data_IF_786691628451
#
_entry.id   IF_786691628451
#
_cell.length_a   1.000
_cell.length_b   1.000
_cell.length_c   1.000
_cell.angle_alpha   90.00
_cell.angle_beta   90.00
_cell.angle_gamma   90.00
#
_symmetry.space_group_name_H-M   'P 1'
#
loop_
_entity.id
_entity.type
_entity.pdbx_description
1 polymer ?
#
# COMPACT_ATOMS: atom_id res chain seq x y z
N UNK A 1 -4.54 12.64 -30.96
CA UNK A 1 -4.39 12.72 -29.55
C UNK A 1 -3.07 12.40 -29.13
N UNK A 2 -2.33 13.71 -28.19
CA UNK A 2 -1.16 13.60 -28.29
C UNK A 2 -1.49 12.64 -27.16
N UNK A 3 -0.73 12.09 -27.34
CA UNK A 3 0.04 11.01 -25.49
C UNK A 3 0.83 11.87 -24.62
N UNK A 4 0.14 11.87 -23.40
CA UNK A 4 0.66 12.44 -22.22
C UNK A 4 1.64 11.68 -22.05
N UNK A 5 2.44 11.86 -22.01
CA UNK A 5 3.88 11.79 -21.76
C UNK A 5 4.24 11.89 -19.94
N UNK A 6 4.16 11.30 -19.49
CA UNK A 6 4.41 11.85 -17.94
C UNK A 6 6.43 12.18 -17.88
N UNK A 7 6.35 12.88 -17.13
CA UNK A 7 7.69 13.52 -16.50
C UNK A 7 8.34 12.59 -16.16
N UNK A 8 9.51 11.96 -16.36
CA UNK A 8 11.02 11.26 -15.71
C UNK A 8 10.97 11.18 -14.17
N UNK A 9 10.86 12.57 -13.74
CA UNK A 9 11.17 12.67 -12.50
C UNK A 9 9.72 12.58 -11.70
N UNK A 10 8.69 12.62 -12.17
CA UNK A 10 7.44 12.29 -11.40
C UNK A 10 7.10 11.03 -11.40
N UNK A 11 7.65 10.36 -12.92
CA UNK A 11 7.63 8.63 -12.83
C UNK A 11 8.42 8.16 -11.65
N UNK A 12 9.36 8.64 -11.45
CA UNK A 12 10.26 8.46 -10.64
C UNK A 12 10.02 8.17 -8.87
N UNK A 13 9.37 9.49 -8.86
CA UNK A 13 8.92 10.13 -7.59
C UNK A 13 7.65 8.67 -7.42
N UNK A 14 6.53 8.76 -8.32
CA UNK A 14 5.96 7.80 -8.18
C UNK A 14 6.16 6.39 -7.86
N UNK A 15 7.02 5.85 -8.93
CA UNK A 15 7.54 4.42 -8.39
C UNK A 15 8.22 4.79 -7.18
N UNK A 16 9.31 5.19 -6.86
CA UNK A 16 9.66 5.05 -5.53
C UNK A 16 8.79 5.36 -4.14
N UNK A 17 8.14 5.91 -4.26
CA UNK A 17 6.71 5.51 -3.34
C UNK A 17 5.89 4.42 -3.36
N UNK A 18 5.46 4.10 -4.35
CA UNK A 18 4.67 2.68 -4.35
C UNK A 18 5.63 1.62 -3.69
N UNK A 19 7.26 1.75 -4.42
CA UNK A 19 8.22 0.75 -3.88
C UNK A 19 8.66 0.55 -2.71
N UNK A 20 8.55 1.88 -1.94
CA UNK A 20 8.49 2.49 -0.72
C UNK A 20 7.71 2.00 0.46
N UNK A 21 6.49 2.04 -0.06
CA UNK A 21 5.33 1.51 0.67
C UNK A 21 5.15 -0.11 0.65
N UNK A 22 5.67 -0.67 -0.34
CA UNK A 22 5.43 -2.46 -0.74
C UNK A 22 6.83 -2.77 0.01
N UNK A 23 7.94 -1.92 0.01
CA UNK A 23 9.30 -3.15 0.92
C UNK A 23 8.64 -2.57 2.52
N UNK A 24 8.03 -1.58 2.90
CA UNK A 24 7.97 -1.32 4.16
C UNK A 24 6.72 -2.19 5.25
N UNK A 25 5.65 -2.39 4.09
CA UNK A 25 5.04 -3.53 4.32
C UNK A 25 5.48 -4.73 4.65
N UNK A 26 6.24 -5.36 3.18
CA UNK A 26 6.92 -6.36 3.47
C UNK A 26 7.59 -6.98 4.43
N UNK A 27 8.87 -5.94 4.82
CA UNK A 27 9.60 -5.90 6.01
C UNK A 27 8.71 -6.23 7.34
N UNK A 28 7.77 -5.41 7.88
CA UNK A 28 6.88 -5.00 9.04
C UNK A 28 5.92 -6.61 9.18
N UNK A 29 5.78 -7.27 7.72
CA UNK A 29 5.07 -8.76 8.02
C UNK A 29 5.69 -9.69 8.05
N UNK A 30 7.22 -10.04 7.53
CA UNK A 30 8.48 -10.48 7.71
C UNK A 30 8.63 -10.66 8.79
N UNK A 31 8.91 -9.25 9.87
CA UNK A 31 9.54 -9.47 10.80
C UNK A 31 8.93 -10.04 12.11
N UNK A 32 7.18 -10.03 12.19
CA UNK A 32 6.53 -10.84 12.88
C UNK A 32 5.47 -11.56 12.11
N UNK A 33 5.93 -12.88 11.35
CA UNK A 33 5.25 -13.44 10.60
C UNK A 33 3.74 -14.20 11.32
N UNK A 34 4.00 -14.22 12.77
CA UNK A 34 3.55 -15.27 13.49
C UNK A 34 1.93 -14.27 13.25
N UNK A 35 2.14 -12.88 13.92
CA UNK A 35 1.35 -12.47 14.34
C UNK A 35 0.43 -12.11 12.50
N UNK A 36 1.21 -11.55 11.59
CA UNK A 36 0.59 -11.14 11.04
C UNK A 36 -0.52 -12.79 10.40
N UNK A 37 0.29 -13.93 10.58
CA UNK A 37 -0.78 -15.01 9.92
C UNK A 37 -1.94 -14.79 11.50
N UNK A 38 -1.67 -14.63 12.36
CA UNK A 38 -3.17 -14.26 13.32
C UNK A 38 -4.08 -13.31 12.95
N UNK A 39 -3.54 -11.74 12.48
CA UNK A 39 -4.53 -11.33 11.28
C UNK A 39 -5.07 -11.66 10.36
N UNK A 40 -4.32 -12.38 9.58
CA UNK A 40 -4.94 -12.94 8.01
C UNK A 40 -5.75 -14.35 8.53
N UNK A 41 -6.00 -14.84 9.52
CA UNK A 41 -6.68 -15.71 9.85
C UNK A 41 -7.95 -15.50 10.50
N UNK A 42 -7.74 -14.28 11.43
CA UNK A 42 -9.05 -13.47 11.28
C UNK A 42 -10.07 -12.93 10.36
N UNK A 43 -9.36 -12.45 9.13
CA UNK A 43 -10.23 -12.07 8.01
C UNK A 43 -10.97 -13.25 7.71
N UNK A 44 -10.93 -14.61 7.95
CA UNK A 44 -11.68 -15.53 7.46
C UNK A 44 -11.68 -16.04 5.84
N UNK A 45 -10.32 -15.60 4.90
CA UNK A 45 -10.08 -15.40 3.75
C UNK A 45 -9.68 -17.28 3.39
N UNK A 46 -9.46 -18.17 4.01
CA UNK A 46 -8.44 -19.26 3.89
C UNK A 46 -8.98 -20.13 4.48
N UNK A 47 -8.80 -21.44 4.35
CA UNK A 47 -8.85 -22.80 5.68
C UNK A 47 -7.53 -22.95 6.23
N UNK A 48 -7.36 -23.33 7.52
CA UNK A 48 -6.25 -23.82 8.01
C UNK A 48 -5.05 -24.67 7.50
N UNK A 49 -4.79 -25.25 6.74
CA UNK A 49 -3.93 -25.40 6.16
C UNK A 49 -2.92 -24.64 4.89
N UNK A 50 -4.04 -23.64 4.32
CA UNK A 50 -3.62 -22.88 3.50
C UNK A 50 -3.47 -21.42 3.69
N UNK A 51 -3.46 -20.78 5.30
CA UNK A 51 -3.60 -19.95 6.10
C UNK A 51 -1.74 -19.53 5.70
N UNK A 52 -0.99 -20.39 6.25
CA UNK A 52 -0.12 -20.51 6.60
C UNK A 52 1.54 -20.15 5.36
N UNK A 53 0.82 -20.75 4.31
CA UNK A 53 1.35 -20.71 3.19
C UNK A 53 1.33 -19.23 2.18
N UNK A 54 0.08 -18.81 2.40
CA UNK A 54 -0.31 -17.52 2.28
C UNK A 54 -0.05 -16.25 3.15
N UNK A 55 0.20 -16.39 4.36
CA UNK A 55 1.17 -15.55 4.89
C UNK A 55 2.38 -14.93 4.77
N UNK A 56 3.14 -16.58 4.27
CA UNK A 56 4.02 -15.78 3.53
C UNK A 56 4.15 -15.81 2.03
N UNK A 57 3.24 -16.27 1.37
CA UNK A 57 3.30 -14.94 0.50
C UNK A 57 2.64 -14.26 0.03
N UNK A 58 2.24 -13.53 1.00
CA UNK A 58 1.93 -12.33 0.59
C UNK A 58 2.79 -11.05 0.98
N UNK A 59 3.95 -10.77 1.77
CA UNK A 59 4.87 -10.14 1.88
C UNK A 59 5.65 -10.62 1.15
N UNK A 60 6.18 -12.01 0.47
CA UNK A 60 6.90 -12.24 -0.84
C UNK A 60 6.90 -11.24 -1.74
N UNK A 61 5.32 -11.35 -2.40
CA UNK A 61 4.60 -10.57 -3.44
C UNK A 61 5.34 -9.00 -3.15
N UNK A 62 4.33 -8.66 -2.11
CA UNK A 62 4.82 -7.23 -1.67
C UNK A 62 6.33 -6.45 -1.73
N UNK A 63 7.04 -7.72 -1.48
CA UNK A 63 8.81 -7.60 -1.96
C UNK A 63 9.41 -7.74 -3.01
N UNK A 64 8.18 -8.58 -4.08
CA UNK A 64 8.84 -8.81 -5.23
C UNK A 64 8.50 -7.45 -6.36
N UNK A 65 7.17 -6.98 -5.68
CA UNK A 65 6.41 -5.91 -6.39
C UNK A 65 7.01 -5.23 -6.48
N UNK A 66 8.12 -4.23 -4.55
CA UNK A 66 8.59 -3.90 -4.03
C UNK A 66 9.73 -3.94 -5.48
N UNK A 67 10.52 -4.31 -5.73
CA UNK A 67 12.05 -4.77 -6.12
C UNK A 67 11.55 -4.56 -7.49
N UNK A 68 10.71 -5.15 -7.87
CA UNK A 68 10.12 -4.75 -9.58
C UNK A 68 10.31 -3.84 -10.30
N UNK A 69 9.67 -2.54 -9.62
CA UNK A 69 9.24 -1.56 -9.45
C UNK A 69 10.28 -0.83 -9.99
N UNK A 70 11.22 -0.88 -9.39
CA UNK A 70 12.80 -0.40 -10.00
C UNK A 70 13.35 -1.00 -11.10
N UNK A 71 12.93 -1.91 -11.90
CA UNK A 71 13.48 -2.10 -12.80
C UNK A 71 12.50 -2.00 -14.42
N UNK A 72 13.02 -1.53 -15.63
CA UNK A 72 11.86 -0.66 -16.82
C UNK A 72 11.46 -1.73 -17.36
N UNK A 73 11.94 -2.83 -17.53
CA UNK A 73 11.20 -4.22 -17.97
C UNK A 73 10.86 -5.21 -16.64
N UNK A 74 10.75 -4.81 -15.54
CA UNK A 74 9.52 -5.47 -14.67
C UNK A 74 8.27 -4.35 -13.95
N UNK A 75 8.49 -3.39 -14.06
CA UNK A 75 8.01 -2.45 -13.62
C UNK A 75 6.68 -2.52 -14.33
N UNK A 76 6.24 -3.46 -15.22
CA UNK A 76 4.58 -3.33 -15.63
C UNK A 76 3.96 -4.42 -14.76
N UNK A 77 4.72 -5.27 -15.15
CA UNK A 77 3.95 -6.48 -14.20
C UNK A 77 4.55 -6.53 -12.60
N UNK A 78 4.71 -5.63 -12.04
CA UNK A 78 5.17 -5.47 -10.66
C UNK A 78 4.22 -4.28 -10.27
N UNK A 79 3.35 -3.33 -11.19
CA UNK A 79 2.56 -2.43 -11.07
C UNK A 79 1.46 -2.92 -11.01
N UNK A 80 1.25 -3.74 -11.92
CA UNK A 80 0.17 -5.03 -12.19
C UNK A 80 -0.13 -5.57 -10.89
N UNK A 81 0.87 -6.49 -10.50
CA UNK A 81 0.57 -6.85 -9.52
C UNK A 81 0.46 -6.44 -8.11
N UNK A 82 1.04 -4.96 -7.91
CA UNK A 82 0.80 -4.12 -7.11
C UNK A 82 -0.32 -3.82 -6.75
N UNK A 83 -1.39 -3.31 -8.14
CA UNK A 83 -2.45 -3.09 -7.75
C UNK A 83 -3.78 -3.89 -7.51
N UNK A 84 -3.50 -5.22 -7.95
CA UNK A 84 -4.09 -6.14 -7.99
C UNK A 84 -3.87 -6.35 -6.19
N UNK A 85 -2.75 -6.43 -5.63
CA UNK A 85 -2.58 -6.67 -4.26
C UNK A 85 -3.75 -5.78 -3.08
N UNK A 86 -3.03 -4.19 -3.46
CA UNK A 86 -4.34 -3.24 -2.72
C UNK A 86 -5.62 -3.42 -3.53
N UNK A 87 -5.98 -3.67 -4.38
CA UNK A 87 -7.05 -3.78 -4.93
C UNK A 87 -8.24 -4.86 -3.68
N UNK A 88 -7.04 -6.49 -3.62
CA UNK A 88 -7.64 -7.45 -3.13
C UNK A 88 -7.47 -6.98 -1.46
N UNK A 89 -6.68 -5.93 -0.77
CA UNK A 89 -6.28 -5.35 0.52
C UNK A 89 -7.76 -5.19 0.21
N UNK A 90 -8.30 -3.73 -0.26
CA UNK A 90 -9.73 -3.61 -0.35
C UNK A 90 -11.13 -3.97 -0.22
N UNK A 91 -10.73 -5.31 -0.88
CA UNK A 91 -11.72 -5.90 -1.12
C UNK A 91 -12.02 -6.77 0.64
N UNK A 92 -10.84 -7.46 0.70
CA UNK A 92 -10.86 -7.90 2.05
C UNK A 92 -11.33 -7.29 3.14
N UNK A 93 -11.24 -5.52 3.38
CA UNK A 93 -11.41 -4.88 4.32
C UNK A 93 -13.26 -4.64 4.15
N UNK A 94 -13.50 -4.20 2.69
CA UNK A 94 -14.22 -3.94 2.35
C UNK A 94 -15.70 -4.93 2.81
N UNK A 95 -15.53 -6.34 1.99
CA UNK A 95 -16.18 -7.45 2.96
C UNK A 95 -16.20 -7.66 4.18
N UNK A 96 -15.57 -7.52 4.79
CA UNK A 96 -15.76 -7.57 6.54
C UNK A 96 -16.41 -6.38 7.11
N UNK A 97 -15.72 -5.10 6.92
CA UNK A 97 -16.86 -3.70 7.13
C UNK A 97 -18.33 -4.09 6.68
N UNK A 98 -18.86 -4.93 5.55
CA UNK A 98 -20.34 -4.99 5.43
C UNK A 98 -20.52 -6.04 6.08
N UNK A 99 -19.71 -7.19 6.33
CA UNK A 99 -20.29 -7.68 7.56
C UNK A 99 -19.88 -7.34 8.84
N UNK A 100 -19.97 -6.49 9.23
CA UNK A 100 -19.81 -5.29 10.35
C UNK A 100 -18.93 -6.12 11.55
N UNK A 101 -17.88 -6.46 11.09
CA UNK A 101 -16.79 -6.98 11.80
C UNK A 101 -15.79 -5.93 11.43
N UNK A 102 -15.50 -4.74 12.58
CA UNK A 102 -14.86 -3.36 12.30
C UNK A 102 -13.84 -3.74 13.51
N UNK A 103 -13.89 -4.71 14.18
CA UNK A 103 -12.89 -4.88 15.57
C UNK A 103 -11.20 -5.60 15.26
N UNK A 104 -10.77 -5.74 13.62
CA UNK A 104 -10.28 -6.71 12.77
C UNK A 104 -9.22 -5.68 12.51
N UNK A 105 -7.63 -6.11 13.10
CA UNK A 105 -6.61 -5.50 12.95
C UNK A 105 -6.31 -5.63 11.41
N UNK A 106 -5.63 -4.48 10.98
CA UNK A 106 -5.59 -3.97 9.37
C UNK A 106 -4.19 -4.48 9.10
N UNK A 107 -3.44 -5.11 9.49
CA UNK A 107 -2.32 -6.00 8.96
C UNK A 107 -1.74 -5.38 7.82
N UNK A 108 -1.81 -3.98 7.33
CA UNK A 108 -1.28 -3.50 6.59
C UNK A 108 0.38 -2.82 6.88
N UNK A 109 1.16 -3.10 8.31
CA UNK A 109 1.94 -2.70 8.26
C UNK A 109 2.00 -1.32 8.92
N UNK A 110 2.74 -0.55 10.08
CA UNK A 110 2.56 0.48 10.40
C UNK A 110 2.84 0.47 12.37
N UNK A 111 3.04 1.62 12.72
CA UNK A 111 3.54 2.13 14.36
C UNK A 111 2.10 1.31 15.07
N UNK A 112 1.15 1.22 14.35
CA UNK A 112 -0.87 1.09 15.19
C UNK A 112 -1.10 -0.70 14.38
N UNK A 113 -0.22 -1.18 14.39
CA UNK A 113 -1.14 -2.61 13.45
C UNK A 113 -2.51 -3.15 14.11
N UNK A 114 -2.44 -2.80 15.50
CA UNK A 114 -3.64 -3.19 16.15
C UNK A 114 -5.11 -1.68 15.79
N UNK A 115 -4.46 -1.00 14.68
CA UNK A 115 -6.15 -0.14 14.57
C UNK A 115 -6.99 -1.23 14.02
N UNK A 116 -8.57 -1.16 14.23
CA UNK A 116 -9.16 -1.10 13.34
C UNK A 116 -9.64 -1.23 12.46
N UNK A 117 -10.32 -1.85 11.85
CA UNK A 117 -9.84 -1.76 9.87
C UNK A 117 -11.61 -0.64 9.95
N UNK A 118 -11.04 0.16 9.10
CA UNK A 118 -11.88 1.36 8.66
C UNK A 118 -12.25 1.59 7.17
N UNK A 119 -13.96 2.65 6.90
CA UNK A 119 -13.95 2.39 5.22
C UNK A 119 -13.27 3.39 4.58
N UNK A 120 -12.14 4.65 5.51
CA UNK A 120 -11.11 5.28 4.83
C UNK A 120 -10.06 4.12 4.20
N UNK A 121 -9.97 3.00 4.66
CA UNK A 121 -8.62 2.17 4.35
C UNK A 121 -8.94 1.50 3.14
N UNK A 122 -10.18 1.56 2.63
CA UNK A 122 -10.64 0.97 1.61
C UNK A 122 -10.03 2.13 0.32
N UNK A 123 -10.74 3.03 0.54
CA UNK A 123 -10.22 4.48 -0.19
C UNK A 123 -8.27 4.47 -0.22
N UNK A 124 -7.70 4.33 0.85
CA UNK A 124 -6.63 4.55 0.59
C UNK A 124 -6.28 3.48 -0.45
N UNK A 125 -6.43 2.27 -0.35
CA UNK A 125 -5.47 1.14 -0.89
C UNK A 125 -6.21 1.58 -2.85
N UNK A 126 -7.40 1.67 -2.53
CA UNK A 126 -7.37 1.83 -3.92
C UNK A 126 -6.85 3.15 -4.64
N UNK A 127 -6.76 4.33 -3.82
CA UNK A 127 -5.92 5.68 -4.30
C UNK A 127 -4.35 4.90 -4.44
N UNK A 128 -4.31 4.60 -3.74
CA UNK A 128 -2.38 4.00 -4.02
C UNK A 128 -2.19 2.83 -5.66
N UNK A 129 -3.51 2.15 -5.41
CA UNK A 129 -3.97 1.06 -6.45
C UNK A 129 -3.86 1.80 -8.29
N UNK A 130 -4.35 3.25 -7.78
CA UNK A 130 -4.35 4.16 -9.12
C UNK A 130 -3.19 4.74 -9.22
N UNK A 131 -2.29 5.09 -8.08
CA UNK A 131 -1.26 5.48 -8.30
C UNK A 131 0.33 4.28 -8.73
N UNK A 132 -0.10 2.89 -8.59
CA UNK A 132 0.70 1.94 -9.03
C UNK A 132 0.85 2.14 -10.46
N UNK A 133 -0.49 2.30 -10.86
CA UNK A 133 -1.19 2.29 -12.33
C UNK A 133 -0.88 2.87 -12.99
N UNK A 134 -0.31 4.78 -12.32
CA UNK A 134 0.12 5.59 -13.19
C UNK A 134 1.33 5.47 -13.82
N UNK A 135 2.06 4.84 -12.86
CA UNK A 135 3.83 4.43 -13.03
C UNK A 135 3.92 3.41 -14.86
N UNK A 136 2.09 3.10 -15.37
CA UNK A 136 2.55 2.48 -16.36
C UNK A 136 2.54 3.17 -17.83
N UNK A 137 2.29 4.32 -17.57
CA UNK A 137 2.50 5.84 -18.40
C UNK A 137 3.35 6.01 -19.02
N UNK A 138 3.46 6.04 -20.56
CA UNK A 138 4.74 6.03 -21.02
C UNK A 138 5.52 7.84 -20.60
N UNK A 139 6.71 7.85 -20.36
CA UNK A 139 7.95 8.80 -20.13
C UNK A 139 8.27 9.49 -21.41
N UNK A 140 8.44 10.58 -20.75
CA UNK A 140 9.17 11.55 -21.84
C UNK A 140 10.47 11.31 -21.98
N UNK A 141 10.87 11.51 -23.12
CA UNK A 141 12.85 10.65 -23.16
C UNK A 141 13.52 12.12 -22.97
N UNK A 142 13.73 12.49 -21.56
CA UNK A 142 14.33 13.59 -21.61
C UNK A 142 15.56 13.30 -20.52
N UNK A 143 16.56 13.74 -20.31
CA UNK A 143 17.70 13.36 -19.61
C UNK A 143 17.74 14.15 -17.83
N UNK A 144 17.72 13.29 -17.33
CA UNK A 144 17.28 13.67 -15.36
C UNK A 144 18.94 14.83 -15.28
N UNK A 145 18.36 15.88 -14.62
CA UNK A 145 19.50 16.65 -13.93
C UNK A 145 19.37 16.63 -12.51
N UNK A 146 20.27 17.62 -11.72
CA UNK A 146 20.48 17.56 -10.79
C UNK A 146 19.01 18.04 -9.55
N UNK A 147 18.00 18.66 -10.64
CA UNK A 147 17.07 19.66 -9.90
C UNK A 147 15.79 18.44 -10.02
N UNK A 148 16.33 17.54 -10.66
CA UNK A 148 15.11 16.46 -10.95
C UNK A 148 15.52 15.72 -9.37
N UNK A 149 16.85 15.14 -9.16
CA UNK A 149 17.30 14.42 -7.74
C UNK A 149 16.80 14.91 -6.66
N UNK A 150 16.86 16.33 -6.60
CA UNK A 150 16.24 17.14 -5.74
C UNK A 150 14.90 17.07 -5.78
N UNK A 151 14.13 17.42 -6.81
CA UNK A 151 12.55 16.99 -6.82
C UNK A 151 12.03 15.87 -6.32
N UNK A 152 12.67 14.94 -7.06
CA UNK A 152 12.32 13.41 -6.32
C UNK A 152 12.38 12.87 -4.86
N UNK A 153 13.77 13.65 -4.12
CA UNK A 153 13.72 13.19 -2.76
C UNK A 153 13.14 13.98 -1.81
N UNK A 154 13.02 15.66 -2.18
CA UNK A 154 12.49 16.39 -1.05
C UNK A 154 10.74 15.85 -1.92
N UNK A 155 10.36 15.82 -2.88
CA UNK A 155 8.89 15.18 -3.05
C UNK A 155 8.65 13.89 -2.30
N UNK A 156 9.27 13.09 -2.45
CA UNK A 156 9.19 11.50 -1.60
C UNK A 156 9.16 11.91 0.58
N UNK A 157 10.21 12.77 0.68
CA UNK A 157 9.39 13.22 2.04
C UNK A 157 8.49 13.86 2.27
N UNK A 158 7.66 14.67 1.57
CA UNK A 158 6.95 15.30 1.82
C UNK A 158 5.86 14.87 1.66
N UNK A 159 5.77 13.39 0.52
CA UNK A 159 4.12 12.91 0.35
C UNK A 159 4.40 11.62 1.62
N UNK A 160 6.17 11.16 2.16
CA UNK A 160 5.85 10.32 3.04
C UNK A 160 5.36 11.12 4.67
N UNK A 161 5.57 12.59 4.78
CA UNK A 161 5.40 12.99 5.71
C UNK A 161 3.91 13.46 5.55
N UNK A 162 3.21 13.71 4.49
CA UNK A 162 1.67 14.08 4.27
C UNK A 162 1.26 12.06 4.61
N UNK A 163 1.35 11.36 4.36
CA UNK A 163 1.03 10.13 4.34
C UNK A 163 0.85 9.56 5.47
N UNK A 164 2.16 9.87 6.56
CA UNK A 164 1.67 9.49 8.18
C UNK A 164 1.03 10.79 8.92
N UNK A 165 1.19 11.83 8.90
CA UNK A 165 -0.16 12.36 8.90
C UNK A 165 -1.32 12.47 8.93
N UNK A 166 -1.70 12.16 8.11
CA UNK A 166 -3.03 11.36 7.48
C UNK A 166 -3.56 10.38 8.14
N UNK A 167 -2.56 9.09 8.00
CA UNK A 167 -2.89 7.95 8.66
C UNK A 167 -2.89 8.51 10.26
N UNK A 168 -2.37 9.12 10.74
CA UNK A 168 -2.40 9.51 12.60
C UNK A 168 -3.69 10.04 12.32
N UNK A 169 -3.93 11.10 11.55
CA UNK A 169 -5.23 11.61 11.91
C UNK A 169 -6.37 11.09 12.52
N UNK A 170 -6.51 10.11 10.79
CA UNK A 170 -7.22 9.33 10.52
C UNK A 170 -7.56 8.56 11.75
N UNK A 171 -6.38 8.00 12.03
CA UNK A 171 -6.43 6.79 13.79
C UNK A 171 -7.11 7.61 14.64
N UNK A 172 -6.54 8.81 15.17
CA UNK A 172 -7.25 10.09 16.68
C UNK A 172 -8.74 9.70 16.14
N UNK A 173 -9.01 10.38 14.58
CA UNK A 173 -10.39 10.06 14.60
C UNK A 173 -11.48 9.06 14.65
N UNK A 174 -10.62 7.84 14.42
CA UNK A 174 -11.56 7.02 15.00
C UNK A 174 -11.67 6.68 16.21
N UNK A 175 -10.46 6.42 17.12
CA UNK A 175 -10.58 6.61 18.59
C UNK A 175 -11.26 7.16 19.25
N UNK A 176 -11.65 8.66 18.94
CA UNK A 176 -12.41 9.75 19.20
C UNK A 176 -14.16 9.24 18.97
N UNK A 177 -14.01 8.61 17.92
CA UNK A 177 -15.43 8.39 17.56
C UNK A 177 -15.85 7.14 17.99
N UNK A 178 -15.12 6.23 18.90
CA UNK A 178 -15.56 5.06 19.52
C UNK A 178 -15.52 5.48 20.63
N UNK A 179 -15.09 6.70 20.81
CA UNK A 179 -15.41 6.96 22.73
C UNK A 179 -16.41 8.17 22.94
N UNK A 180 -16.72 8.80 21.54
CA UNK A 180 -18.23 9.25 21.64
C UNK A 180 -19.33 8.06 21.34
N UNK A 181 -18.98 6.79 21.52
CA UNK A 181 -20.08 5.96 20.82
C UNK A 181 -20.96 6.24 19.84
N UNK A 182 -20.38 7.13 18.33
CA UNK A 182 -20.74 7.80 17.29
C UNK A 182 -20.76 6.19 16.51
N UNK A 183 -20.95 5.35 16.05
CA UNK A 183 -20.73 4.50 15.14
C UNK A 183 -21.22 4.27 14.00
#
# INVERSE_FOLDING_TARGET
>A
MAAMNLDPAIGLLLVAVVALLFGSAAVHKLRDLRRFEEIFAAYGVASTVSRWRLAWLVPVLELGTALGLLFDVTRPYAAALGALLLVSYALAIGINLRRGRRDLACGCGGPDERRPIASWMVWRNVLIALVALSTLAPWSARPLGLTDAVTVVFGLITLALIYLCVDQLMGYLQRVAQLRGIR
#
